data_IF_893176298620
#
_entry.id   IF_893176298620
#
_cell.length_a   1.000
_cell.length_b   1.000
_cell.length_c   1.000
_cell.angle_alpha   90.00
_cell.angle_beta   90.00
_cell.angle_gamma   90.00
#
_symmetry.space_group_name_H-M   'P 1'
#
loop_
_entity.id
_entity.type
_entity.pdbx_description
1 polymer ?
#
# COMPACT_ATOMS: atom_id res chain seq x y z
N UNK A 1 -5.86 15.69 -17.57
CA UNK A 1 -6.73 14.57 -16.92
C UNK A 1 -5.55 14.80 -16.22
N UNK A 2 -5.73 14.57 -15.04
CA UNK A 2 -4.58 13.91 -13.84
C UNK A 2 -4.72 12.41 -14.00
N UNK A 3 -3.17 11.87 -13.89
CA UNK A 3 -3.04 10.60 -14.64
C UNK A 3 -2.66 10.35 -12.82
N UNK A 4 -3.08 9.33 -12.22
CA UNK A 4 -2.52 8.74 -10.78
C UNK A 4 -0.84 8.60 -11.61
N UNK A 5 0.00 9.56 -11.51
CA UNK A 5 1.63 8.86 -11.53
C UNK A 5 2.25 7.87 -10.84
N UNK A 6 1.32 7.10 -9.64
CA UNK A 6 1.98 5.92 -8.65
C UNK A 6 2.32 5.05 -9.28
N UNK A 7 2.79 4.00 -9.06
CA UNK A 7 3.11 3.15 -9.84
C UNK A 7 2.66 1.87 -9.06
N UNK A 8 2.44 0.60 -9.36
CA UNK A 8 1.29 -0.50 -8.50
C UNK A 8 2.39 -0.68 -6.66
N UNK A 9 3.87 -0.46 -7.46
CA UNK A 9 5.01 -1.05 -6.54
C UNK A 9 4.87 0.20 -5.27
N UNK A 10 3.95 1.34 -5.78
CA UNK A 10 4.17 2.59 -4.79
C UNK A 10 2.72 2.24 -4.14
N UNK A 11 1.81 1.91 -4.24
CA UNK A 11 0.51 1.02 -3.34
C UNK A 11 0.70 0.46 -2.63
N UNK A 12 1.37 -0.67 -3.10
CA UNK A 12 1.55 -1.78 -2.41
C UNK A 12 2.73 -1.66 -1.47
N UNK A 13 3.27 -0.79 -1.48
CA UNK A 13 4.51 -0.20 -0.39
C UNK A 13 3.58 0.51 0.72
N UNK A 14 2.75 1.57 0.28
CA UNK A 14 1.84 2.29 0.70
C UNK A 14 1.40 1.19 1.77
N UNK A 15 -0.06 0.54 1.03
CA UNK A 15 -0.90 -0.15 1.72
C UNK A 15 -0.05 -1.05 3.01
N UNK A 16 1.29 -1.55 2.05
CA UNK A 16 2.53 -2.02 3.55
C UNK A 16 2.61 -1.47 4.35
N UNK A 17 2.98 0.10 4.37
CA UNK A 17 3.40 0.51 5.67
C UNK A 17 1.80 0.74 6.60
N UNK A 18 1.03 1.31 5.78
CA UNK A 18 -0.40 1.27 6.73
C UNK A 18 -0.46 0.15 7.38
N UNK A 19 -0.59 -0.94 7.06
CA UNK A 19 -0.65 -2.20 7.61
C UNK A 19 -0.20 -2.93 8.36
N UNK A 20 1.66 -2.71 8.03
CA UNK A 20 2.49 -3.65 9.33
C UNK A 20 3.53 -2.07 9.59
N UNK A 21 3.52 -1.01 10.62
CA UNK A 21 4.00 -0.07 10.84
C UNK A 21 5.53 -0.79 11.41
N UNK A 22 6.17 0.07 10.50
CA UNK A 22 7.43 0.03 11.11
C UNK A 22 8.05 1.13 12.15
N UNK A 23 9.05 0.21 13.64
CA UNK A 23 9.43 1.22 14.07
C UNK A 23 9.42 1.08 15.38
N UNK A 24 10.14 1.67 16.03
CA UNK A 24 10.30 1.61 17.81
C UNK A 24 9.32 1.72 18.60
N UNK A 25 8.19 2.47 18.05
CA UNK A 25 7.00 3.38 18.60
C UNK A 25 6.08 3.05 17.65
N UNK A 26 5.00 1.81 18.03
CA UNK A 26 4.25 1.37 17.61
C UNK A 26 2.73 1.17 18.85
N UNK A 27 2.01 2.10 18.78
CA UNK A 27 0.60 2.41 19.39
C UNK A 27 0.21 1.13 19.52
N UNK A 28 -0.51 0.29 20.37
CA UNK A 28 -0.59 -0.63 20.12
C UNK A 28 -2.66 -0.84 19.62
N UNK A 29 -2.52 -1.71 18.70
CA UNK A 29 -3.99 -1.62 17.85
C UNK A 29 -3.56 -0.92 16.75
N UNK A 30 -2.51 -0.28 16.31
CA UNK A 30 -1.82 0.33 14.94
C UNK A 30 -1.51 -0.73 13.77
N UNK A 31 -1.63 -0.35 12.75
CA UNK A 31 -1.41 -1.24 11.53
C UNK A 31 -2.63 -2.34 11.48
N UNK A 32 -3.53 -1.69 10.24
CA UNK A 32 -4.57 -2.35 10.03
C UNK A 32 -4.86 -2.20 8.70
N UNK A 33 -5.36 -3.01 7.94
CA UNK A 33 -5.35 -2.86 6.39
C UNK A 33 -6.27 -1.43 5.94
N UNK A 34 -6.04 -0.89 5.28
CA UNK A 34 -6.18 0.54 4.86
C UNK A 34 -7.94 0.85 4.12
N UNK A 35 -8.34 1.32 4.36
CA UNK A 35 -9.35 2.06 3.30
C UNK A 35 -8.51 2.50 2.04
N UNK A 36 -9.50 2.62 0.92
CA UNK A 36 -8.92 3.34 -0.29
C UNK A 36 -8.93 4.79 0.02
N UNK A 37 -9.69 5.69 0.92
CA UNK A 37 -8.96 6.84 1.35
C UNK A 37 -8.14 6.95 1.95
N UNK A 38 -7.80 6.40 2.87
CA UNK A 38 -6.18 6.73 3.65
C UNK A 38 -5.01 6.03 2.76
N UNK A 39 -5.48 5.16 1.66
CA UNK A 39 -4.45 5.35 0.55
C UNK A 39 -4.18 6.57 -0.16
N UNK A 40 -5.31 6.62 -0.24
CA UNK A 40 -5.02 8.23 -1.21
C UNK A 40 -5.16 9.41 -0.38
N UNK A 41 -4.55 9.55 0.88
CA UNK A 41 -4.87 10.39 1.64
C UNK A 41 -2.66 10.58 1.53
N UNK A 42 -2.27 9.37 1.70
CA UNK A 42 -0.63 9.23 1.88
C UNK A 42 -0.06 9.43 0.39
N UNK A 43 -0.88 9.23 -0.55
CA UNK A 43 -0.45 9.38 -1.78
C UNK A 43 -0.80 10.54 -2.48
N UNK A 44 -2.03 11.29 -1.54
CA UNK A 44 -2.11 12.77 -2.15
C UNK A 44 -2.60 12.50 -3.67
N UNK A 45 -3.29 11.42 -4.03
CA UNK A 45 -4.95 10.85 -5.08
C UNK A 45 -5.55 11.58 -4.36
N UNK A 46 -6.43 11.12 -5.36
CA UNK A 46 -8.17 11.51 -5.16
C UNK A 46 -8.69 9.82 -4.73
N UNK A 47 -9.65 9.69 -4.28
CA UNK A 47 -10.47 8.80 -3.87
C UNK A 47 -10.66 7.61 -4.91
N UNK A 48 -10.88 8.56 -6.09
CA UNK A 48 -11.51 7.95 -7.44
C UNK A 48 -10.34 6.95 -7.61
N UNK A 49 -8.74 7.87 -8.04
CA UNK A 49 -7.52 7.16 -8.59
C UNK A 49 -7.05 5.64 -7.76
N UNK A 50 -7.84 6.06 -6.38
CA UNK A 50 -6.63 5.27 -4.96
C UNK A 50 -7.67 3.84 -5.64
N UNK A 51 -9.33 4.05 -5.96
CA UNK A 51 -10.17 3.04 -6.04
C UNK A 51 -10.01 2.19 -7.44
N UNK A 52 -9.47 3.09 -8.29
CA UNK A 52 -9.48 2.65 -9.76
C UNK A 52 -8.18 1.58 -9.23
N UNK A 53 -7.19 2.16 -8.48
CA UNK A 53 -5.95 1.12 -8.86
C UNK A 53 -5.61 0.22 -7.89
N UNK A 54 -6.45 0.16 -6.84
CA UNK A 54 -6.80 -0.92 -6.12
C UNK A 54 -7.57 -2.04 -6.65
N UNK A 55 -8.78 -1.58 -7.20
CA UNK A 55 -9.16 -2.72 -8.37
C UNK A 55 -8.24 -3.59 -9.01
N UNK A 56 -7.79 -2.40 -9.94
CA UNK A 56 -6.45 -3.13 -10.37
C UNK A 56 -5.43 -4.15 -9.73
N UNK A 57 -4.82 -3.62 -8.71
CA UNK A 57 -4.59 -4.46 -7.84
C UNK A 57 -5.34 -6.08 -7.35
N UNK A 58 -6.68 -5.70 -6.93
CA UNK A 58 -7.50 -6.59 -6.76
C UNK A 58 -7.50 -7.83 -8.16
N UNK A 59 -7.52 -6.93 -9.29
CA UNK A 59 -8.00 -8.30 -10.33
C UNK A 59 -6.34 -9.06 -10.44
N UNK A 60 -5.08 -8.21 -10.40
CA UNK A 60 -3.80 -9.02 -9.97
C UNK A 60 -3.68 -9.44 -9.01
N UNK A 61 -4.46 -10.06 -8.37
CA UNK A 61 -4.31 -11.10 -7.05
C UNK A 61 -3.22 -10.36 -6.32
N UNK A 62 -3.10 -9.38 -6.42
CA UNK A 62 -1.76 -8.33 -5.16
C UNK A 62 -2.63 -8.43 -3.94
N UNK A 63 -4.18 -7.50 -4.14
CA UNK A 63 -4.70 -7.19 -3.28
C UNK A 63 -6.15 -7.87 -2.70
N UNK A 64 -6.62 -8.25 -2.02
CA UNK A 64 -8.36 -8.46 -1.08
C UNK A 64 -8.75 -7.38 -0.74
N UNK A 65 -10.35 -7.35 -0.80
CA UNK A 65 -10.84 -6.45 -0.26
C UNK A 65 -11.84 -7.43 0.89
N UNK A 66 -11.74 -6.73 2.38
CA UNK A 66 -11.95 -6.85 3.46
C UNK A 66 -13.85 -6.81 3.44
N UNK A 67 -14.53 -6.88 4.38
CA UNK A 67 -15.24 -6.58 4.77
C UNK A 67 -16.02 -5.20 4.27
N UNK A 68 -14.98 -4.67 5.15
CA UNK A 68 -15.30 -2.75 5.01
C UNK A 68 -14.39 -2.42 3.60
N UNK A 69 -14.30 -3.14 2.71
CA UNK A 69 -13.73 -3.02 1.35
C UNK A 69 -12.22 -2.18 1.86
N UNK A 70 -11.74 -2.96 3.24
CA UNK A 70 -10.37 -2.36 3.47
C UNK A 70 -9.32 -3.72 2.16
N UNK A 71 -8.01 -2.47 1.89
CA UNK A 71 -6.95 -3.04 0.97
C UNK A 71 -6.35 -4.33 1.94
N UNK A 72 -6.18 -5.47 1.25
CA UNK A 72 -5.91 -6.24 2.56
C UNK A 72 -4.50 -7.01 1.37
N UNK A 73 -3.27 -7.09 1.58
CA UNK A 73 -2.37 -7.47 0.73
C UNK A 73 -2.36 -9.17 0.68
N UNK A 74 -2.49 -9.69 -0.51
CA UNK A 74 -2.69 -11.50 -0.18
C UNK A 74 -1.54 -11.65 -0.16
N UNK A 75 -0.92 -12.95 -0.16
CA UNK A 75 0.78 -13.42 0.31
C UNK A 75 1.60 -12.73 -1.26
N UNK A 76 1.09 -12.77 -2.19
CA UNK A 76 1.92 -12.53 -3.37
C UNK A 76 1.85 -11.06 -3.06
N UNK A 77 0.90 -10.30 -3.05
CA UNK A 77 1.00 -8.59 -2.69
C UNK A 77 2.16 -8.22 -1.57
N UNK A 78 1.86 -9.18 -0.37
CA UNK A 78 2.94 -8.73 0.35
C UNK A 78 4.10 -9.06 0.09
N UNK A 79 4.77 -10.07 -0.97
CA UNK A 79 6.20 -10.29 -0.88
C UNK A 79 6.83 -9.24 -1.63
N UNK A 80 5.73 -9.12 -2.37
CA UNK A 80 6.13 -7.78 -3.62
C UNK A 80 6.24 -6.43 -3.00
N UNK A 81 5.39 -6.05 -2.17
CA UNK A 81 5.78 -5.10 -1.11
C UNK A 81 6.99 -5.25 -0.34
N UNK A 82 7.18 -6.04 0.37
CA UNK A 82 8.36 -6.34 0.95
C UNK A 82 10.26 -6.24 0.25
N UNK A 83 9.86 -6.85 -1.11
CA UNK A 83 10.59 -6.39 -1.75
C UNK A 83 11.01 -5.25 -2.25
N UNK A 84 9.41 -4.26 -2.70
CA UNK A 84 10.05 -2.95 -3.13
C UNK A 84 10.46 -2.10 -1.56
N UNK A 85 10.24 -2.70 -0.38
CA UNK A 85 10.88 -1.66 0.89
C UNK A 85 11.97 -2.25 0.63
N UNK A 86 12.21 -3.26 0.72
CA UNK A 86 13.90 -3.56 1.07
C UNK A 86 14.95 -3.29 0.09
N UNK A 87 14.56 -3.06 -1.31
CA UNK A 87 15.08 -2.06 -2.35
C UNK A 87 15.21 -0.60 -1.73
N UNK A 88 14.37 -0.33 -1.01
CA UNK A 88 14.58 1.37 -0.70
C UNK A 88 15.53 1.31 0.07
N UNK A 89 15.63 0.56 0.90
CA UNK A 89 15.88 0.55 2.30
C UNK A 89 17.42 0.39 1.46
N UNK A 90 17.92 -0.40 1.07
CA UNK A 90 19.61 -0.54 0.41
C UNK A 90 19.82 0.91 -0.46
N UNK A 91 19.09 1.35 -1.05
CA UNK A 91 19.41 2.93 -1.30
C UNK A 91 19.28 3.65 -0.71
N UNK A 92 18.43 3.84 0.38
CA UNK A 92 19.19 4.82 1.42
C UNK A 92 20.49 4.33 2.85
N UNK A 93 20.73 3.53 2.60
CA UNK A 93 22.12 2.80 3.19
C UNK A 93 23.49 3.47 2.34
N UNK A 94 23.24 3.01 1.26
CA UNK A 94 24.55 3.14 -0.11
C UNK A 94 24.57 5.43 0.09
N UNK A 95 23.58 5.70 0.90
CA UNK A 95 23.70 7.42 0.56
C UNK A 95 24.36 7.73 2.03
#
# INVERSE_FOLDING_TARGET
MAADRHSIDEYLETIYFLAFPIGEYRPQGSGSPPLASRVAEMLHVSRASAGEMLKRLEAEGLVERGERKEAILTPTGRERAEHVVRKHRLVERLL
#
